data_IF_505092300763
#
_entry.id   IF_505092300763
#
_cell.length_a   1.000
_cell.length_b   1.000
_cell.length_c   1.000
_cell.angle_alpha   90.00
_cell.angle_beta   90.00
_cell.angle_gamma   90.00
#
_symmetry.space_group_name_H-M   'P 1'
#
loop_
_entity.id
_entity.type
_entity.pdbx_description
1 polymer ?
#
# COMPACT_ATOMS: atom_id res chain seq x y z
N UNK A 1 -4.10 -5.86 9.16
CA UNK A 1 -2.67 -5.39 8.01
C UNK A 1 -1.45 -5.88 8.16
N UNK A 2 -0.74 -6.44 7.38
CA UNK A 2 0.42 -6.94 8.18
C UNK A 2 1.60 -6.73 6.59
N UNK A 3 2.57 -6.88 7.11
CA UNK A 3 4.21 -7.11 5.94
C UNK A 3 3.80 -8.36 4.94
N UNK A 4 3.76 -8.33 3.56
CA UNK A 4 3.19 -9.33 2.81
C UNK A 4 2.02 -9.29 2.10
N UNK A 5 1.13 -8.71 2.83
CA UNK A 5 -0.20 -8.36 2.40
C UNK A 5 -0.60 -7.78 1.09
N UNK A 6 -1.26 -8.19 0.35
CA UNK A 6 -1.48 -7.55 -0.61
C UNK A 6 -2.59 -6.64 -0.50
N UNK A 7 -1.97 -5.16 -1.25
CA UNK A 7 -3.32 -4.19 -0.85
C UNK A 7 -3.52 -3.26 -2.48
N UNK A 8 -4.78 -2.48 -1.89
CA UNK A 8 -5.01 -1.95 -3.18
C UNK A 8 -4.77 -0.61 -2.33
N UNK A 9 -4.07 0.97 -2.57
CA UNK A 9 -3.93 1.93 -2.18
C UNK A 9 -4.96 3.00 -3.03
N UNK A 10 -5.27 3.76 -2.48
CA UNK A 10 -5.82 5.33 -2.97
C UNK A 10 -4.73 6.35 -2.80
N UNK A 11 -4.64 6.91 -4.13
CA UNK A 11 -3.44 7.71 -4.10
C UNK A 11 -4.18 9.13 -4.85
N UNK A 12 -3.78 10.79 -4.78
CA UNK A 12 -4.58 11.45 -5.09
C UNK A 12 -3.93 11.61 -6.35
N UNK A 13 -3.16 11.83 -7.14
CA UNK A 13 -2.81 11.91 -8.56
C UNK A 13 -2.69 10.33 -9.41
N UNK A 14 -2.73 9.58 -8.66
CA UNK A 14 -2.29 8.42 -10.13
C UNK A 14 -3.64 7.54 -9.16
N UNK A 15 -4.98 7.98 -9.20
CA UNK A 15 -5.86 6.86 -9.11
C UNK A 15 -5.47 5.46 -7.77
N UNK A 16 -5.92 4.89 -8.13
CA UNK A 16 -6.21 3.15 -7.10
C UNK A 16 -4.62 2.94 -7.44
N UNK A 17 -3.66 1.88 -6.50
CA UNK A 17 -2.90 0.90 -7.61
C UNK A 17 -2.47 0.04 -6.70
N UNK A 18 -2.12 -1.13 -7.29
CA UNK A 18 -2.27 -2.25 -6.43
C UNK A 18 -0.09 -2.75 -5.73
N UNK A 19 -0.16 -2.97 -4.86
CA UNK A 19 1.08 -3.00 -4.38
C UNK A 19 1.11 -4.24 -3.19
N UNK A 20 2.24 -4.03 -2.46
CA UNK A 20 2.34 -5.01 -1.49
C UNK A 20 3.01 -4.52 -0.22
N UNK A 21 2.62 -4.54 1.28
CA UNK A 21 2.95 -4.08 2.38
C UNK A 21 4.64 -3.99 2.36
N UNK A 22 5.48 -3.66 2.54
CA UNK A 22 6.75 -3.70 2.58
C UNK A 22 6.88 -3.55 4.09
N UNK A 23 6.49 -2.58 4.68
CA UNK A 23 6.65 -1.89 6.05
C UNK A 23 5.81 -1.27 6.72
N UNK A 24 5.37 -1.64 8.18
CA UNK A 24 3.73 -0.61 8.81
C UNK A 24 4.73 0.07 10.04
N UNK A 25 5.26 1.48 10.25
CA UNK A 25 5.56 2.41 11.03
C UNK A 25 4.92 3.66 11.37
N UNK A 26 5.51 4.46 12.06
CA UNK A 26 4.82 5.89 12.78
C UNK A 26 4.36 6.69 11.76
N UNK A 27 5.22 6.70 10.27
CA UNK A 27 5.08 7.08 9.21
C UNK A 27 3.41 6.89 8.03
N UNK A 28 3.45 5.64 8.66
CA UNK A 28 2.35 5.15 7.98
C UNK A 28 2.34 3.55 7.35
N UNK A 29 1.74 2.91 6.17
CA UNK A 29 1.97 2.18 5.71
C UNK A 29 2.63 2.33 4.44
N UNK A 30 3.76 0.91 4.40
CA UNK A 30 4.68 1.39 3.19
C UNK A 30 4.54 0.49 2.37
N UNK A 31 3.66 0.68 1.12
CA UNK A 31 3.47 -0.25 -0.11
C UNK A 31 4.68 0.08 -1.45
N UNK A 32 4.65 -1.25 -2.12
CA UNK A 32 5.42 -1.18 -3.17
C UNK A 32 4.96 -1.31 -4.20
N UNK A 33 4.41 -0.68 -4.96
CA UNK A 33 3.55 -1.25 -6.12
C UNK A 33 3.77 -1.68 -6.87
N UNK A 34 3.23 -2.48 -8.49
CA UNK A 34 3.26 -3.02 -8.63
C UNK A 34 3.79 -2.39 -10.34
N UNK A 35 3.30 -1.25 -10.98
CA UNK A 35 3.61 -0.47 -11.51
C UNK A 35 4.08 0.32 -11.81
N UNK A 36 4.51 1.38 -10.18
CA UNK A 36 5.03 2.46 -9.98
C UNK A 36 6.47 2.30 -9.50
N UNK A 37 7.22 3.50 -9.96
CA UNK A 37 8.53 3.22 -9.78
C UNK A 37 9.10 3.64 -8.47
N UNK A 38 8.03 4.46 -7.36
CA UNK A 38 8.44 4.69 -6.42
C UNK A 38 7.18 3.83 -5.25
N UNK A 39 8.19 3.44 -4.13
CA UNK A 39 6.86 3.11 -3.28
C UNK A 39 6.04 4.10 -2.77
N UNK A 40 5.30 3.88 -2.19
CA UNK A 40 3.64 4.03 -1.64
C UNK A 40 3.67 4.45 -0.09
N UNK A 41 3.64 5.20 0.73
CA UNK A 41 3.63 5.59 1.76
C UNK A 41 1.74 6.36 2.39
N UNK A 42 0.83 5.39 2.90
CA UNK A 42 -0.64 5.86 2.81
C UNK A 42 -1.02 5.31 4.44
N UNK A 43 -1.75 6.13 4.58
CA UNK A 43 -2.61 5.86 6.34
C UNK A 43 -3.79 4.45 5.81
N UNK A 44 -4.20 4.13 6.68
CA UNK A 44 -4.62 2.95 6.72
C UNK A 44 -6.35 3.42 5.87
N UNK A 45 -6.86 4.11 6.04
CA UNK A 45 -7.85 4.66 5.53
C UNK A 45 -8.12 4.57 3.86
N UNK A 46 -6.80 4.74 3.21
CA UNK A 46 -6.67 4.74 2.24
C UNK A 46 -6.00 3.50 1.55
N UNK A 47 -6.14 2.33 2.56
CA UNK A 47 -5.22 0.77 1.74
C UNK A 47 -7.01 -0.09 2.06
N UNK A 48 -6.85 -1.11 1.48
CA UNK A 48 -7.87 -1.73 1.16
C UNK A 48 -7.33 -3.20 1.21
N UNK A 49 -6.86 -3.84 1.95
CA UNK A 49 -6.25 -5.29 2.04
C UNK A 49 -6.99 -6.25 0.62
N UNK A 50 -6.49 -6.85 -0.24
CA UNK A 50 -7.05 -7.91 -0.79
C UNK A 50 -6.79 -9.12 -0.90
N UNK A 51 -5.90 -9.38 -0.18
CA UNK A 51 -5.23 -10.97 -0.09
C UNK A 51 -4.23 -11.10 0.84
N UNK A 52 -4.81 -11.30 2.65
CA UNK A 52 -3.99 -11.51 3.32
C UNK A 52 -3.21 -12.72 4.00
N UNK A 53 -1.83 -12.64 3.95
CA UNK A 53 -0.70 -13.71 4.11
C UNK A 53 -0.31 -13.94 5.43
#
# INVERSE_FOLDING_TARGET
MKVGDLVRVRTKHYGSKLGVVIEINEDGIHIKPQKHPRNIIAGAADVVVLVSV
#
